data_IF_007742448883
#
_entry.id   IF_007742448883
#
_cell.length_a   1.000
_cell.length_b   1.000
_cell.length_c   1.000
_cell.angle_alpha   90.00
_cell.angle_beta   90.00
_cell.angle_gamma   90.00
#
_symmetry.space_group_name_H-M   'P 1'
#
loop_
_entity.id
_entity.type
_entity.pdbx_description
1 polymer ?
#
# COMPACT_ATOMS: atom_id res chain seq x y z
N UNK A 1 -19.48 4.78 2.17
CA UNK A 1 -20.33 5.76 1.79
C UNK A 1 -19.52 6.33 0.72
N UNK A 2 -20.12 7.59 0.00
CA UNK A 2 -19.07 8.08 -0.63
C UNK A 2 -18.36 9.47 -0.26
N UNK A 3 -17.22 10.19 -0.65
CA UNK A 3 -17.17 11.58 0.23
C UNK A 3 -15.60 11.63 -0.62
N UNK A 4 -15.50 13.41 -0.77
CA UNK A 4 -14.27 13.92 -1.25
C UNK A 4 -13.44 14.43 -0.21
N UNK A 5 -11.80 14.41 -0.48
CA UNK A 5 -11.20 14.96 0.81
C UNK A 5 -10.30 15.41 -0.01
N UNK A 6 -10.12 16.75 -0.20
CA UNK A 6 -8.63 17.24 -0.98
C UNK A 6 -7.86 18.18 0.07
N UNK A 7 -6.65 18.31 0.18
CA UNK A 7 -5.65 19.47 0.94
C UNK A 7 -6.20 18.80 2.66
N UNK A 8 -6.25 17.80 3.02
CA UNK A 8 -6.32 17.54 4.56
C UNK A 8 -4.92 17.33 5.14
N UNK A 9 -4.75 17.46 6.62
CA UNK A 9 -3.78 16.72 7.06
C UNK A 9 -4.36 16.36 8.62
N UNK A 10 -4.57 14.48 8.25
CA UNK A 10 -4.68 13.66 9.05
C UNK A 10 -3.66 13.31 9.87
N UNK A 11 -3.75 12.59 11.03
CA UNK A 11 -2.41 12.37 12.15
C UNK A 11 -2.39 12.31 13.12
N UNK A 12 -1.48 11.35 13.89
CA UNK A 12 -1.79 11.35 15.36
C UNK A 12 -2.86 10.62 15.90
N UNK A 13 -3.67 10.07 14.95
CA UNK A 13 -4.69 8.81 15.85
C UNK A 13 -3.94 7.43 15.90
N UNK A 14 -5.01 6.75 17.09
CA UNK A 14 -4.30 5.69 18.02
C UNK A 14 -4.52 4.36 16.98
N UNK A 15 -5.57 4.11 15.87
CA UNK A 15 -5.21 3.18 15.32
C UNK A 15 -5.02 3.13 13.41
N UNK A 16 -6.01 4.13 12.92
CA UNK A 16 -6.02 4.62 11.67
C UNK A 16 -6.52 6.28 11.61
N UNK A 17 -5.87 6.79 10.41
CA UNK A 17 -5.98 8.37 9.93
C UNK A 17 -7.46 8.26 8.85
N UNK A 18 -7.73 7.18 8.44
CA UNK A 18 -8.51 6.76 7.35
C UNK A 18 -8.58 5.45 7.26
N UNK A 19 -10.30 5.32 7.64
CA UNK A 19 -10.81 4.11 7.49
C UNK A 19 -11.69 3.70 6.26
N UNK A 20 -11.63 2.64 5.52
CA UNK A 20 -12.93 2.77 4.46
C UNK A 20 -13.27 0.74 4.65
N UNK A 21 -14.28 0.75 4.84
CA UNK A 21 -15.29 -0.32 5.04
C UNK A 21 -16.40 -0.63 4.68
N UNK A 22 -17.35 -1.41 4.19
CA UNK A 22 -18.20 -2.04 3.98
C UNK A 22 -19.04 -1.32 2.38
N UNK A 23 -18.08 -1.45 1.47
CA UNK A 23 -18.12 -0.87 0.34
C UNK A 23 -18.28 0.53 -0.13
N UNK A 24 -17.91 1.08 1.11
CA UNK A 24 -17.22 2.81 1.30
C UNK A 24 -16.35 3.28 -0.21
N UNK A 25 -16.12 3.70 -0.93
CA UNK A 25 -16.05 4.60 -2.06
C UNK A 25 -15.33 5.85 -1.84
N UNK A 26 -14.60 6.30 -1.27
CA UNK A 26 -14.04 7.97 -0.81
C UNK A 26 -13.66 8.18 -1.65
N UNK A 27 -12.85 9.17 -2.24
CA UNK A 27 -11.63 9.93 -3.00
C UNK A 27 -11.09 10.91 -2.08
N UNK A 28 -9.25 10.69 -1.97
CA UNK A 28 -8.74 11.41 -1.41
C UNK A 28 -7.60 11.98 -2.51
N UNK A 29 -7.73 13.60 -2.34
CA UNK A 29 -6.49 13.86 -3.40
C UNK A 29 -5.68 15.44 -3.05
N UNK A 30 -4.56 14.88 -2.67
CA UNK A 30 -3.53 16.14 -2.38
C UNK A 30 -3.12 16.06 -0.88
N UNK A 31 -4.05 14.95 0.02
CA UNK A 31 -3.95 14.71 1.45
C UNK A 31 -2.67 14.34 1.94
N UNK A 32 -2.33 15.18 3.41
CA UNK A 32 -0.89 14.06 4.12
C UNK A 32 -1.81 13.32 5.11
N UNK A 33 -1.39 12.24 5.19
CA UNK A 33 -2.49 11.51 5.59
C UNK A 33 -0.99 10.32 6.71
N UNK A 34 -0.41 10.92 7.97
CA UNK A 34 0.68 10.51 8.45
C UNK A 34 0.74 9.94 10.16
N UNK A 35 1.53 9.53 10.87
CA UNK A 35 2.18 9.53 12.19
C UNK A 35 0.97 8.65 12.72
N UNK A 36 0.34 7.57 11.89
CA UNK A 36 -0.65 6.76 12.63
C UNK A 36 -0.01 4.93 12.36
N UNK A 37 -0.61 4.23 13.49
CA UNK A 37 -0.09 2.85 13.29
C UNK A 37 -0.31 2.00 12.03
N UNK A 38 -1.62 2.68 11.31
CA UNK A 38 -2.03 2.35 10.01
C UNK A 38 -2.69 4.06 9.76
N UNK A 39 -1.93 3.84 8.11
CA UNK A 39 -2.58 5.61 7.78
C UNK A 39 -3.57 5.69 7.06
N UNK A 40 -4.15 4.78 6.44
CA UNK A 40 -5.16 3.86 5.52
C UNK A 40 -5.18 2.65 5.72
N UNK A 41 -6.39 1.88 6.51
CA UNK A 41 -6.87 0.94 6.50
C UNK A 41 -8.01 0.91 5.51
N UNK A 42 -7.93 -0.20 4.75
CA UNK A 42 -8.85 -0.52 4.06
C UNK A 42 -9.44 -2.24 4.38
N UNK A 43 -10.20 -2.08 4.66
CA UNK A 43 -11.22 -3.65 5.27
C UNK A 43 -12.54 -4.23 4.58
N UNK A 44 -13.12 -5.10 4.83
CA UNK A 44 -14.54 -5.34 4.75
C UNK A 44 -15.00 -5.14 3.76
N UNK A 45 -14.81 -5.37 2.42
CA UNK A 45 -14.84 -4.55 0.61
C UNK A 45 -14.76 -3.44 0.42
N UNK A 46 -14.33 -2.66 1.41
CA UNK A 46 -13.42 -1.52 1.05
C UNK A 46 -12.90 -0.67 0.08
N UNK A 47 -13.27 0.05 -0.83
CA UNK A 47 -12.82 0.94 -1.66
C UNK A 47 -12.44 1.99 -1.39
N UNK A 48 -11.35 2.87 -2.28
CA UNK A 48 -11.39 4.15 -2.13
C UNK A 48 -10.45 4.22 -3.20
N UNK A 49 -10.23 5.48 -3.71
CA UNK A 49 -9.58 6.21 -4.57
C UNK A 49 -8.52 7.53 -3.86
N UNK A 50 -7.10 7.36 -3.75
CA UNK A 50 -6.31 7.80 -3.38
C UNK A 50 -5.20 8.50 -4.38
N UNK A 51 -5.32 9.79 -4.07
CA UNK A 51 -4.12 9.74 -5.64
C UNK A 51 -3.49 11.02 -5.04
N UNK A 52 -2.06 11.64 -5.39
CA UNK A 52 -1.06 12.55 -4.77
C UNK A 52 -1.43 12.86 -3.53
N UNK A 53 -1.20 11.97 -2.80
CA UNK A 53 -1.31 11.83 -1.62
C UNK A 53 -0.24 11.75 -1.12
N UNK A 54 0.25 12.35 0.44
CA UNK A 54 1.70 11.73 0.75
C UNK A 54 0.96 10.93 1.91
N UNK A 55 1.41 9.75 2.49
CA UNK A 55 1.42 8.60 3.41
C UNK A 55 2.64 8.20 3.77
N UNK A 56 2.60 7.90 5.11
CA UNK A 56 3.69 7.94 6.10
C UNK A 56 2.97 7.15 7.55
N UNK A 57 4.12 6.54 8.23
CA UNK A 57 3.41 5.93 9.64
C UNK A 57 3.71 4.81 9.71
N UNK A 58 3.43 3.74 11.15
CA UNK A 58 3.97 2.29 11.00
C UNK A 58 3.93 1.73 9.66
N UNK A 59 2.71 1.77 9.06
CA UNK A 59 2.56 1.17 7.81
C UNK A 59 1.68 2.35 7.20
N UNK A 60 1.95 2.14 5.95
CA UNK A 60 0.81 3.63 5.13
C UNK A 60 -0.02 3.21 5.08
N UNK A 61 -0.20 2.20 4.24
CA UNK A 61 -1.48 1.02 3.67
C UNK A 61 -1.63 0.06 4.20
N UNK A 62 -3.04 -0.20 4.67
CA UNK A 62 -3.24 -1.74 4.91
C UNK A 62 -4.29 -2.16 4.07
N UNK A 63 -4.53 -2.76 2.88
CA UNK A 63 -5.43 -3.45 2.00
C UNK A 63 -5.91 -5.12 2.70
N UNK A 64 -6.82 -5.37 3.51
CA UNK A 64 -7.81 -6.95 4.07
C UNK A 64 -8.67 -6.54 3.73
N UNK A 65 -9.26 -7.81 3.99
CA UNK A 65 -10.64 -8.13 4.31
C UNK A 65 -11.34 -8.01 2.72
N UNK A 66 -10.68 -8.39 1.62
CA UNK A 66 -11.50 -8.36 0.38
C UNK A 66 -11.98 -6.63 -0.30
N UNK A 67 -10.70 -5.98 0.76
CA UNK A 67 -10.70 -4.67 0.27
C UNK A 67 -10.01 -4.77 -1.35
N UNK A 68 -10.23 -3.52 -1.53
CA UNK A 68 -10.01 -2.75 -3.38
C UNK A 68 -9.74 -1.68 -3.66
N UNK A 69 -8.98 -1.08 -2.96
CA UNK A 69 -8.55 0.69 -2.93
C UNK A 69 -7.75 0.66 -4.10
N UNK A 70 -7.41 2.12 -4.87
CA UNK A 70 -6.55 2.31 -6.08
C UNK A 70 -5.76 2.94 -5.23
N UNK A 71 -4.57 3.19 -5.06
CA UNK A 71 -3.65 3.82 -5.11
C UNK A 71 -3.09 4.41 -6.37
N UNK A 72 -2.71 5.88 -6.63
CA UNK A 72 -2.29 6.16 -7.86
C UNK A 72 -1.41 7.71 -7.72
N UNK A 73 -0.20 7.89 -7.76
CA UNK A 73 0.42 8.85 -8.14
C UNK A 73 0.52 9.54 -6.52
N UNK A 74 1.01 8.17 -5.45
CA UNK A 74 1.18 8.80 -4.18
C UNK A 74 2.52 9.05 -3.69
N UNK A 75 2.95 9.60 -2.93
CA UNK A 75 3.95 9.52 -2.30
C UNK A 75 4.21 8.73 -0.95
N UNK A 76 4.74 7.78 -0.69
CA UNK A 76 4.29 6.89 0.51
C UNK A 76 6.05 6.57 1.49
N UNK A 77 6.48 7.13 1.90
CA UNK A 77 7.61 7.02 2.76
C UNK A 77 7.40 7.61 4.69
N UNK A 78 8.34 6.95 4.84
CA UNK A 78 8.67 7.39 6.32
C UNK A 78 7.60 6.29 7.01
N UNK A 79 7.41 5.00 6.38
CA UNK A 79 6.66 4.30 7.14
C UNK A 79 7.46 3.49 8.47
N UNK A 80 8.11 3.09 9.40
CA UNK A 80 8.44 2.16 9.83
C UNK A 80 8.47 0.87 9.84
N UNK A 81 7.67 0.32 9.23
CA UNK A 81 7.23 -0.71 8.69
C UNK A 81 7.37 -1.09 7.25
N UNK A 82 6.19 -1.23 6.71
CA UNK A 82 5.74 -1.80 5.18
C UNK A 82 5.06 -0.57 4.70
N UNK A 83 5.32 0.53 3.73
CA UNK A 83 4.66 1.23 3.13
C UNK A 83 2.98 0.99 2.67
N UNK A 84 3.15 -0.33 1.99
CA UNK A 84 1.69 -1.05 1.60
C UNK A 84 2.19 -2.63 1.49
N UNK A 85 0.68 -3.02 2.68
CA UNK A 85 0.66 -4.35 3.15
C UNK A 85 -0.81 -4.95 2.43
N UNK A 86 -0.45 -6.04 1.76
CA UNK A 86 -1.99 -6.78 1.00
C UNK A 86 -2.11 -8.09 1.77
N UNK A 87 -3.35 -8.01 2.59
CA UNK A 87 -3.25 -9.20 3.12
C UNK A 87 -5.00 -10.02 3.11
N UNK A 88 -4.90 -10.90 3.85
CA UNK A 88 -6.03 -11.27 3.63
C UNK A 88 -7.07 -11.42 2.71
N UNK A 89 -6.97 -12.00 1.46
CA UNK A 89 -7.65 -11.61 0.52
C UNK A 89 -7.91 -10.64 -0.03
N UNK A 90 -7.35 -9.36 0.39
CA UNK A 90 -7.07 -7.98 0.00
C UNK A 90 -6.91 -8.23 -1.32
N UNK A 91 -7.17 -7.12 -2.20
CA UNK A 91 -7.36 -6.60 -3.75
C UNK A 91 -5.81 -5.29 -3.53
N UNK A 92 -6.83 -4.60 -4.63
CA UNK A 92 -6.44 -3.63 -4.94
C UNK A 92 -5.44 -2.66 -6.11
N UNK A 93 -5.28 -1.73 -6.44
CA UNK A 93 -4.22 -1.09 -7.48
C UNK A 93 -3.50 -0.32 -6.83
N UNK A 94 -2.44 -0.71 -7.69
CA UNK A 94 -0.56 0.23 -6.79
C UNK A 94 -0.56 0.74 -7.74
N UNK A 95 -0.58 1.96 -8.38
CA UNK A 95 -0.22 2.55 -9.66
C UNK A 95 0.77 3.62 -9.49
N UNK A 96 1.59 3.20 -10.36
CA UNK A 96 2.98 5.40 -10.68
C UNK A 96 2.49 5.86 -9.42
N UNK A 97 3.16 5.08 -8.26
CA UNK A 97 3.53 5.81 -6.95
C UNK A 97 5.04 5.93 -6.56
N UNK A 98 5.81 6.59 -5.80
CA UNK A 98 6.91 6.44 -5.40
C UNK A 98 6.65 6.29 -4.26
N UNK A 99 7.48 5.03 -4.07
CA UNK A 99 7.55 4.11 -2.25
C UNK A 99 9.17 3.99 -2.08
N UNK A 100 9.49 5.05 -0.79
CA UNK A 100 10.32 4.97 -0.82
C UNK A 100 10.96 5.19 0.87
N UNK A 101 12.48 4.73 1.46
CA UNK A 101 12.67 5.10 2.46
C UNK A 101 11.79 4.76 3.55
N UNK A 102 11.44 3.95 3.67
CA UNK A 102 10.69 2.55 4.24
C UNK A 102 11.09 1.76 5.14
N UNK A 103 11.20 1.45 6.37
CA UNK A 103 11.85 0.47 7.50
C UNK A 103 11.77 -1.01 6.73
N UNK A 104 11.17 -1.74 6.47
CA UNK A 104 11.11 -2.77 5.86
C UNK A 104 10.74 -3.07 4.25
N UNK A 105 9.88 -3.54 4.20
CA UNK A 105 9.21 -3.28 2.74
C UNK A 105 8.62 -2.34 2.10
N UNK A 106 8.89 -2.03 0.43
CA UNK A 106 7.67 -1.01 0.00
C UNK A 106 6.77 -1.53 0.02
N UNK A 107 6.46 -2.26 -0.88
CA UNK A 107 5.45 -3.76 -0.81
C UNK A 107 5.44 -4.67 -0.55
N UNK A 108 4.37 -4.97 0.77
CA UNK A 108 4.19 -6.65 1.21
C UNK A 108 2.72 -7.38 0.47
N UNK A 109 3.24 -8.56 0.65
CA UNK A 109 1.80 -9.59 0.65
C UNK A 109 1.47 -10.54 0.90
N UNK A 110 0.94 -10.78 1.56
CA UNK A 110 1.02 -11.70 2.40
C UNK A 110 -0.67 -12.48 2.45
N UNK A 111 -0.63 -14.00 3.12
CA UNK A 111 -2.34 -14.56 2.97
C UNK A 111 -2.93 -14.20 2.13
N UNK A 112 -2.87 -14.92 1.04
CA UNK A 112 -3.91 -14.71 -0.51
C UNK A 112 -4.11 -13.45 -1.39
N UNK A 113 -3.31 -12.70 -0.50
CA UNK A 113 -3.57 -11.10 -1.07
C UNK A 113 -3.03 -10.86 -2.87
N UNK A 114 -3.40 -10.30 -3.30
CA UNK A 114 -3.62 -10.16 -5.16
C UNK A 114 -3.83 -8.93 -5.47
N UNK A 115 -3.11 -8.06 -5.20
CA UNK A 115 -2.50 -6.59 -5.67
C UNK A 115 -2.65 -7.01 -7.50
N UNK A 116 -2.63 -5.66 -7.93
CA UNK A 116 -1.92 -5.33 -9.07
C UNK A 116 -1.23 -4.22 -8.89
N UNK A 117 -0.04 -3.94 -8.99
CA UNK A 117 1.29 -3.10 -8.76
C UNK A 117 2.24 -2.95 -9.96
N UNK A 118 1.63 -1.62 -10.76
CA UNK A 118 2.15 -1.34 -11.76
C UNK A 118 3.00 0.22 -11.92
N UNK A 119 3.79 0.02 -12.65
CA UNK A 119 4.44 1.49 -12.96
C UNK A 119 4.34 2.28 -12.06
N UNK A 120 5.18 1.61 -10.61
CA UNK A 120 5.98 1.99 -9.29
C UNK A 120 6.94 2.29 -9.37
N UNK A 121 7.80 3.24 -8.91
CA UNK A 121 9.19 3.72 -8.28
C UNK A 121 9.52 3.32 -7.05
N UNK A 122 10.19 2.33 -6.99
CA UNK A 122 10.35 1.51 -5.04
C UNK A 122 12.19 2.05 -5.30
N UNK A 123 12.16 2.39 -4.07
CA UNK A 123 13.61 2.74 -3.95
C UNK A 123 14.05 3.72 -1.97
N UNK A 124 15.32 3.05 -2.63
CA UNK A 124 15.59 3.38 -0.62
C UNK A 124 15.37 2.79 0.69
N UNK A 125 15.27 1.31 0.60
CA UNK A 125 14.56 0.57 1.60
C UNK A 125 14.96 -0.79 1.43
N UNK A 126 14.77 -1.81 2.82
CA UNK A 126 15.72 -2.81 2.66
C UNK A 126 15.20 -3.95 1.55
N UNK A 127 14.26 -4.09 1.28
CA UNK A 127 12.99 -4.62 0.48
C UNK A 127 12.02 -3.96 -0.78
N UNK A 128 12.12 -4.33 -1.86
CA UNK A 128 11.48 -3.62 -2.79
C UNK A 128 9.68 -3.92 -2.49
N UNK A 129 9.80 -5.41 -3.19
CA UNK A 129 8.52 -6.09 -3.07
C UNK A 129 8.96 -7.37 -2.71
N UNK A 130 7.96 -7.96 -1.56
CA UNK A 130 8.09 -9.38 -0.94
C UNK A 130 6.50 -9.82 -1.09
N UNK A 131 6.74 -10.96 -1.63
CA UNK A 131 5.06 -11.99 -1.16
C UNK A 131 5.69 -13.25 -0.70
N UNK A 132 4.89 -13.56 0.08
CA UNK A 132 4.92 -14.78 1.18
C UNK A 132 3.71 -15.26 1.42
N UNK A 133 3.63 -16.34 1.88
CA UNK A 133 2.49 -16.68 2.90
C UNK A 133 0.94 -16.77 1.94
N UNK A 134 0.93 -17.62 1.12
CA UNK A 134 -0.02 -17.99 -0.48
C UNK A 134 -0.07 -16.42 -1.12
N UNK A 135 0.22 -15.49 -0.89
CA UNK A 135 0.53 -14.41 -1.48
C UNK A 135 0.62 -14.75 -3.00
N UNK A 136 -0.35 -13.69 -3.35
CA UNK A 136 -0.05 -13.60 -5.29
C UNK A 136 -0.05 -12.10 -5.86
N UNK A 137 -0.09 -11.75 -7.21
CA UNK A 137 -0.78 -10.58 -7.44
C UNK A 137 0.22 -10.58 -8.75
N UNK A 138 0.05 -9.42 -9.50
CA UNK A 138 0.42 -8.85 -10.86
C UNK A 138 1.37 -8.07 -10.61
N UNK A 139 2.67 -7.77 -10.92
CA UNK A 139 3.65 -6.76 -11.04
C UNK A 139 4.14 -6.77 -12.66
N UNK A 140 4.18 -5.19 -12.73
CA UNK A 140 4.36 -4.90 -14.16
C UNK A 140 5.11 -3.40 -14.42
N UNK A 141 5.69 -3.68 -14.70
CA UNK A 141 6.62 -1.91 -15.65
C UNK A 141 6.97 -1.84 -14.06
N UNK A 142 7.73 -2.01 -13.08
CA UNK A 142 8.16 -1.09 -11.62
C UNK A 142 9.51 -0.94 -12.09
N UNK A 143 9.90 0.05 -11.31
CA UNK A 143 11.37 0.38 -11.09
C UNK A 143 12.10 0.31 -10.19
N UNK A 144 12.67 -0.84 -9.43
CA UNK A 144 13.00 -1.42 -8.31
C UNK A 144 14.69 -1.24 -7.76
N UNK A 145 14.69 -0.24 -7.37
CA UNK A 145 16.57 0.36 -7.16
C UNK A 145 16.91 0.64 -5.88
N UNK A 146 18.60 0.61 -5.50
CA UNK A 146 18.86 1.41 -3.91
C UNK A 146 18.01 0.50 -2.92
N UNK A 147 18.34 -0.39 -3.15
CA UNK A 147 17.73 -1.46 -2.45
C UNK A 147 18.60 -2.10 -1.21
N UNK A 148 18.62 -2.09 0.05
CA UNK A 148 20.00 -2.71 1.17
C UNK A 148 19.74 -4.27 1.19
N UNK A 149 18.67 -4.77 1.20
CA UNK A 149 18.46 -6.52 0.68
C UNK A 149 18.72 -6.75 -0.69
N UNK A 150 16.82 -6.52 -0.99
CA UNK A 150 16.54 -7.49 -2.47
C UNK A 150 15.54 -6.02 -2.87
N UNK A 151 15.46 -6.86 -4.41
CA UNK A 151 14.12 -6.07 -5.12
C UNK A 151 13.11 -6.67 -4.44
N UNK A 152 13.22 -7.78 -4.91
CA UNK A 152 11.93 -9.06 -5.33
C UNK A 152 12.26 -10.04 -4.28
N UNK A 153 11.64 -10.41 -2.91
CA UNK A 153 11.33 -11.77 -2.42
C UNK A 153 10.26 -12.18 -2.54
N UNK A 154 10.81 -13.60 -2.66
CA UNK A 154 9.37 -14.34 -2.78
C UNK A 154 9.71 -15.90 -1.94
N UNK A 155 8.68 -15.86 -1.32
CA UNK A 155 8.92 -17.20 0.20
C UNK A 155 7.59 -17.90 0.39
N UNK A 156 7.72 -19.45 0.93
CA UNK A 156 6.60 -19.67 1.23
C UNK A 156 6.01 -20.28 -0.11
N UNK A 157 4.76 -20.70 -0.29
CA UNK A 157 4.13 -21.14 -1.38
C UNK A 157 3.56 -20.05 -2.08
N UNK A 158 4.02 -18.77 -2.30
CA UNK A 158 3.71 -17.69 -2.79
C UNK A 158 3.75 -17.79 -4.43
N UNK A 159 2.50 -16.84 -5.37
CA UNK A 159 2.82 -17.54 -6.62
C UNK A 159 2.52 -16.09 -7.38
N UNK A 160 3.45 -15.43 -7.46
CA UNK A 160 3.50 -13.41 -7.63
C UNK A 160 3.85 -14.11 -9.46
N UNK A 161 3.00 -13.35 -10.35
CA UNK A 161 3.32 -13.06 -11.91
C UNK A 161 4.07 -11.82 -11.73
N UNK A 162 5.01 -11.45 -12.57
CA UNK A 162 5.82 -9.93 -12.96
C UNK A 162 6.47 -10.19 -14.32
N UNK A 163 5.63 -9.14 -14.83
CA UNK A 163 5.68 -8.91 -15.95
C UNK A 163 6.47 -7.66 -16.63
#
# INVERSE_FOLDING_TARGET
GKGNFTTNNMKENVVANVCTQSQANPQFEGNWIHSAPISILCMDEGEGFFRRNVIGGETGVSINASANPTLQLNWMYDCTEQAVHVAKWGAGIVKGNDIFQNGKQGVLVTDFGNPTVSGNRIFDQSIGICVRQEGRGQFEENELYRLDQCAVLIESVACPDFN
#
